data_IF_975144163859
#
_entry.id   IF_975144163859
#
_cell.length_a   1.000
_cell.length_b   1.000
_cell.length_c   1.000
_cell.angle_alpha   90.00
_cell.angle_beta   90.00
_cell.angle_gamma   90.00
#
_symmetry.space_group_name_H-M   'P 1'
#
loop_
_entity.id
_entity.type
_entity.pdbx_description
1 polymer ?
#
# COMPACT_ATOMS: atom_id res chain seq x y z
N UNK A 1 7.98 20.06 4.08
CA UNK A 1 8.96 18.92 4.52
C UNK A 1 8.96 17.82 3.86
N UNK A 2 7.26 17.39 3.79
CA UNK A 2 7.31 15.99 2.92
C UNK A 2 8.49 15.97 1.72
N UNK A 3 8.50 16.48 0.64
CA UNK A 3 9.27 16.48 -0.31
C UNK A 3 10.90 16.82 -0.11
N UNK A 4 11.42 17.41 0.99
CA UNK A 4 12.99 17.44 0.83
C UNK A 4 13.73 17.81 2.45
N UNK A 5 13.03 16.97 3.47
CA UNK A 5 13.14 17.10 4.72
C UNK A 5 13.19 15.62 5.55
N UNK A 6 13.55 14.44 5.12
CA UNK A 6 13.98 13.20 5.87
C UNK A 6 14.66 13.36 7.10
N UNK A 7 15.83 13.45 6.58
CA UNK A 7 16.75 13.42 7.42
C UNK A 7 16.67 14.23 8.79
N UNK A 8 15.61 15.33 9.41
CA UNK A 8 16.01 16.15 10.16
C UNK A 8 14.55 15.43 11.51
N UNK A 9 15.20 15.30 11.92
CA UNK A 9 14.02 14.39 13.21
C UNK A 9 14.75 15.09 14.64
N UNK A 10 15.24 16.68 14.75
CA UNK A 10 15.51 17.12 15.22
C UNK A 10 14.75 17.32 16.73
N UNK A 11 14.92 16.84 18.23
CA UNK A 11 14.61 16.84 19.01
C UNK A 11 14.27 18.01 20.17
N UNK A 12 15.13 19.04 19.67
CA UNK A 12 14.54 20.61 20.19
C UNK A 12 13.69 21.32 19.21
N UNK A 13 12.93 22.10 20.46
CA UNK A 13 12.20 23.01 20.39
C UNK A 13 12.79 24.09 19.47
N UNK A 14 13.77 24.83 19.76
CA UNK A 14 14.45 25.70 19.79
C UNK A 14 14.83 25.37 18.15
N UNK A 15 15.64 23.98 17.95
CA UNK A 15 16.49 23.83 16.84
C UNK A 15 15.52 24.13 15.43
N UNK A 16 13.93 23.10 15.88
CA UNK A 16 13.28 23.47 14.92
C UNK A 16 12.52 24.38 14.60
N UNK A 17 12.57 25.82 15.16
CA UNK A 17 11.85 26.79 15.56
C UNK A 17 13.40 27.78 14.64
N UNK A 18 14.55 27.36 14.86
CA UNK A 18 15.44 28.86 14.50
C UNK A 18 16.19 28.00 13.16
N UNK A 19 16.57 26.82 13.24
CA UNK A 19 17.14 26.17 12.05
C UNK A 19 16.43 25.29 11.03
N UNK A 20 14.88 25.10 11.15
CA UNK A 20 13.92 23.91 10.53
C UNK A 20 13.54 24.94 9.70
N UNK A 21 12.74 25.71 10.06
CA UNK A 21 11.79 26.75 9.49
C UNK A 21 12.23 27.49 9.00
N UNK A 22 13.59 28.13 8.70
CA UNK A 22 13.80 28.89 7.81
C UNK A 22 14.57 28.51 6.80
N UNK A 23 14.99 27.11 6.99
CA UNK A 23 15.30 26.48 5.72
C UNK A 23 13.92 25.90 4.71
N UNK A 24 13.36 25.35 5.61
CA UNK A 24 11.60 25.19 4.62
C UNK A 24 11.16 26.39 3.82
N UNK A 25 11.66 27.97 4.78
CA UNK A 25 11.02 29.02 4.01
C UNK A 25 11.61 29.34 2.84
N UNK A 26 12.85 28.85 2.71
CA UNK A 26 14.16 29.43 1.60
C UNK A 26 13.62 28.37 0.88
N UNK A 27 13.29 26.92 0.64
CA UNK A 27 13.34 25.93 0.04
C UNK A 27 11.89 26.51 -0.33
N UNK A 28 10.83 26.67 0.12
CA UNK A 28 9.50 26.95 -0.33
C UNK A 28 9.09 28.04 -1.76
N UNK A 29 10.28 29.08 -1.50
CA UNK A 29 10.76 30.20 -1.93
C UNK A 29 11.28 29.41 -3.65
N UNK A 30 11.98 28.94 -3.40
CA UNK A 30 12.75 28.45 -4.26
C UNK A 30 11.78 27.36 -5.19
N UNK A 31 11.23 26.71 -4.51
CA UNK A 31 9.74 25.60 -5.50
C UNK A 31 8.95 26.45 -6.05
N UNK A 32 8.48 27.78 -5.51
CA UNK A 32 8.11 28.42 -5.99
C UNK A 32 7.94 28.94 -7.14
N UNK A 33 9.27 29.24 -6.78
CA UNK A 33 10.07 30.11 -8.36
C UNK A 33 10.46 29.18 -9.34
N UNK A 34 10.46 28.04 -9.25
CA UNK A 34 11.12 26.80 -10.18
C UNK A 34 9.40 26.14 -11.01
N UNK A 35 8.56 26.04 -10.38
CA UNK A 35 7.79 24.98 -10.24
C UNK A 35 6.28 25.56 -10.18
N UNK A 36 5.50 25.47 -11.14
CA UNK A 36 3.89 26.06 -10.77
C UNK A 36 3.62 25.62 -9.74
N UNK A 37 2.09 25.91 -9.23
CA UNK A 37 0.89 25.75 -7.98
C UNK A 37 0.43 23.65 -8.40
N UNK A 38 0.39 23.86 -9.83
CA UNK A 38 0.11 22.24 -9.90
C UNK A 38 0.95 21.70 -9.53
N UNK A 39 2.36 21.66 -10.38
CA UNK A 39 3.55 20.51 -10.50
C UNK A 39 3.49 20.44 -8.86
N UNK A 40 3.43 21.43 -8.13
CA UNK A 40 4.11 21.25 -6.50
C UNK A 40 2.88 20.91 -5.72
N UNK A 41 1.47 20.69 -6.06
CA UNK A 41 0.89 19.88 -5.70
C UNK A 41 0.60 18.67 -6.54
N UNK A 42 1.18 18.04 -7.87
CA UNK A 42 1.17 17.07 -7.97
C UNK A 42 2.56 15.80 -7.52
N UNK A 43 3.96 16.85 -7.16
CA UNK A 43 4.91 16.41 -6.65
C UNK A 43 4.33 15.75 -5.25
N UNK A 44 3.68 16.57 -4.42
CA UNK A 44 3.10 16.31 -2.92
C UNK A 44 2.03 14.81 -2.66
N UNK A 45 1.33 15.13 -3.93
CA UNK A 45 0.20 13.45 -4.14
C UNK A 45 1.11 12.59 -4.24
N UNK A 46 2.19 12.88 -5.13
CA UNK A 46 2.92 11.16 -5.84
C UNK A 46 3.80 11.09 -4.61
N UNK A 47 3.94 11.73 -3.68
CA UNK A 47 4.78 11.34 -2.39
C UNK A 47 3.98 11.04 -1.17
N UNK A 48 2.69 11.56 -1.24
CA UNK A 48 1.94 11.44 0.15
C UNK A 48 2.06 9.52 0.42
N UNK A 49 2.25 9.10 1.44
CA UNK A 49 1.91 8.04 2.12
C UNK A 49 0.13 8.19 2.63
N UNK A 50 -0.89 7.45 1.65
CA UNK A 50 -1.88 6.87 2.13
C UNK A 50 -2.50 5.56 2.90
N UNK A 51 -1.40 4.82 3.58
CA UNK A 51 -1.25 4.33 4.10
C UNK A 51 -1.36 2.60 3.22
N UNK A 52 -1.60 1.44 4.18
CA UNK A 52 -2.11 0.08 2.64
C UNK A 52 -1.12 -0.28 1.80
N UNK A 53 0.21 0.37 2.03
CA UNK A 53 1.07 0.52 0.79
C UNK A 53 0.59 1.47 -0.56
N UNK A 54 -0.43 2.59 -0.31
CA UNK A 54 -1.04 3.53 -0.80
C UNK A 54 0.35 4.96 -0.99
N UNK A 55 1.28 4.27 -1.72
CA UNK A 55 2.09 5.76 -1.68
C UNK A 55 2.28 6.47 -3.16
N UNK A 56 1.78 7.39 -2.70
CA UNK A 56 1.23 8.18 -3.98
C UNK A 56 -0.35 8.33 -4.54
N UNK A 57 -1.44 9.74 -4.92
CA UNK A 57 -2.39 9.29 -5.45
C UNK A 57 -2.90 8.57 -6.05
N UNK A 58 -2.09 8.22 -7.11
CA UNK A 58 -2.23 7.06 -8.46
C UNK A 58 -2.29 5.71 -7.42
N UNK A 59 -1.63 5.22 -6.63
CA UNK A 59 -1.34 4.06 -6.17
C UNK A 59 -3.08 4.02 -4.88
N UNK A 60 -3.02 5.26 -4.34
CA UNK A 60 -4.17 5.34 -3.53
C UNK A 60 -5.61 5.16 -4.22
N UNK A 61 -5.33 5.80 -5.54
CA UNK A 61 -7.00 5.48 -5.98
C UNK A 61 -7.22 3.97 -6.56
N UNK A 62 -6.42 3.24 -7.11
CA UNK A 62 -5.99 1.68 -7.30
C UNK A 62 -6.24 0.93 -6.00
N UNK A 63 -5.60 1.03 -5.08
CA UNK A 63 -5.77 0.10 -3.99
C UNK A 63 -7.38 1.08 -3.13
N UNK A 64 -8.04 1.99 -2.60
CA UNK A 64 -8.99 2.29 -2.49
C UNK A 64 -10.27 2.21 -3.19
N UNK A 65 -10.09 2.12 -4.28
CA UNK A 65 -11.19 2.54 -5.23
C UNK A 65 -11.62 1.24 -6.66
N UNK A 66 -10.25 0.87 -6.92
CA UNK A 66 -9.96 0.16 -8.11
C UNK A 66 -10.05 0.79 -9.24
N UNK A 67 -9.41 1.83 -9.33
CA UNK A 67 -9.71 3.28 -10.16
C UNK A 67 -8.09 3.86 -10.80
N UNK A 68 -8.34 4.36 -11.93
CA UNK A 68 -7.56 5.10 -12.20
C UNK A 68 -7.47 6.70 -11.72
N UNK A 69 -6.93 7.37 -11.75
CA UNK A 69 -7.21 9.09 -11.10
C UNK A 69 -8.24 9.98 -11.68
N UNK A 70 -8.30 9.95 -12.92
CA UNK A 70 -8.73 10.28 -13.43
C UNK A 70 -10.42 9.71 -13.40
N UNK A 71 -10.68 8.35 -13.06
CA UNK A 71 -11.71 8.02 -13.39
C UNK A 71 -12.50 8.33 -11.40
N UNK A 72 -11.79 8.61 -10.59
CA UNK A 72 -12.42 9.38 -9.36
C UNK A 72 -13.57 9.89 -9.68
N UNK A 73 -14.13 9.82 -8.72
CA UNK A 73 -15.24 11.03 -8.25
C UNK A 73 -14.81 11.90 -7.80
N UNK A 74 -15.73 13.09 -7.09
CA UNK A 74 -15.35 14.10 -6.69
C UNK A 74 -15.62 13.89 -5.25
N UNK A 75 -16.66 12.68 -4.45
CA UNK A 75 -16.73 11.91 -3.13
C UNK A 75 -15.75 11.62 -2.65
N UNK A 76 -14.74 11.01 -3.56
CA UNK A 76 -13.37 9.73 -3.96
C UNK A 76 -13.05 10.36 -3.46
N UNK A 77 -11.99 11.88 -4.54
CA UNK A 77 -11.18 12.64 -4.32
C UNK A 77 -11.24 13.27 -2.91
N UNK A 78 -12.22 13.85 -2.51
CA UNK A 78 -12.52 14.71 -1.46
C UNK A 78 -12.17 13.72 -0.11
N UNK A 79 -12.62 12.74 -0.18
CA UNK A 79 -12.23 11.27 1.12
C UNK A 79 -10.87 11.28 0.55
N UNK A 80 -9.72 11.17 -0.22
CA UNK A 80 -8.35 11.10 -0.09
C UNK A 80 -7.43 12.35 -0.09
N UNK A 81 -8.38 13.61 -0.64
CA UNK A 81 -7.79 14.84 -0.17
C UNK A 81 -8.21 15.37 1.86
N UNK A 82 -8.87 14.55 2.18
CA UNK A 82 -9.48 14.39 3.89
C UNK A 82 -8.19 13.75 4.61
N UNK A 83 -8.11 12.41 3.55
CA UNK A 83 -6.58 11.96 4.44
C UNK A 83 -5.20 12.33 4.65
N UNK A 84 -5.28 13.78 3.41
CA UNK A 84 -3.96 14.12 3.70
C UNK A 84 -3.63 14.97 5.12
N UNK A 85 -4.74 14.94 5.85
CA UNK A 85 -4.51 15.70 7.37
C UNK A 85 -3.53 14.69 8.03
N UNK A 86 -4.01 13.73 8.34
CA UNK A 86 -3.41 12.63 8.47
C UNK A 86 -3.92 11.03 8.04
N UNK A 87 -2.92 10.78 7.59
CA UNK A 87 -3.79 9.33 7.01
C UNK A 87 -4.09 8.41 8.04
N UNK A 88 -3.12 8.16 9.18
CA UNK A 88 -3.77 7.05 10.12
C UNK A 88 -4.62 7.20 10.85
N UNK A 89 -5.30 8.57 11.02
CA UNK A 89 -6.47 9.33 11.97
C UNK A 89 -7.71 9.03 10.68
N UNK A 90 -7.42 9.34 10.05
CA UNK A 90 -8.18 9.12 8.42
C UNK A 90 -7.94 7.45 7.57
N UNK A 91 -7.87 6.90 8.32
CA UNK A 91 -8.06 5.70 7.63
C UNK A 91 -9.19 4.94 7.52
N UNK A 92 -10.02 4.85 6.42
CA UNK A 92 -10.87 4.43 5.59
C UNK A 92 -11.77 3.02 5.78
N UNK A 93 -10.72 2.00 6.19
CA UNK A 93 -10.88 0.77 6.53
C UNK A 93 -10.97 0.10 8.24
N UNK A 94 -10.39 1.50 8.66
CA UNK A 94 -10.85 1.68 10.20
C UNK A 94 -11.49 2.78 10.84
N UNK A 95 -11.94 3.72 10.03
CA UNK A 95 -12.24 4.78 10.66
C UNK A 95 -13.41 5.58 10.06
N UNK A 96 -14.09 4.54 9.40
CA UNK A 96 -15.38 5.18 7.75
C UNK A 96 -15.78 6.37 8.92
N UNK A 97 -16.80 6.61 9.58
CA UNK A 97 -17.20 7.24 10.52
C UNK A 97 -16.73 8.90 10.32
N UNK A 98 -14.73 9.40 10.58
CA UNK A 98 -14.42 10.02 10.69
C UNK A 98 -13.80 10.17 9.54
N UNK A 99 -13.44 9.46 8.70
CA UNK A 99 -13.66 9.98 7.29
C UNK A 99 -14.20 10.35 6.42
N UNK A 100 -15.82 9.89 6.71
CA UNK A 100 -16.91 10.54 6.30
C UNK A 100 -17.11 12.04 6.56
N UNK A 101 -16.81 12.13 8.12
CA UNK A 101 -16.82 13.49 8.60
C UNK A 101 -15.70 14.51 8.06
N UNK A 102 -14.64 13.96 7.78
CA UNK A 102 -13.33 14.36 7.33
C UNK A 102 -13.43 15.12 5.71
N UNK A 103 -14.57 13.98 4.80
CA UNK A 103 -14.69 13.94 3.62
C UNK A 103 -15.57 15.38 3.46
N UNK A 104 -16.67 15.64 3.99
CA UNK A 104 -17.71 16.50 4.40
C UNK A 104 -16.81 18.08 4.66
N UNK A 105 -16.24 18.24 5.38
CA UNK A 105 -14.92 18.90 5.58
C UNK A 105 -14.58 19.90 4.28
N UNK A 106 -14.45 18.73 3.55
CA UNK A 106 -13.33 18.87 1.86
C UNK A 106 -14.76 19.36 1.31
N UNK A 107 -15.65 18.80 1.00
CA UNK A 107 -16.69 19.09 0.17
C UNK A 107 -17.25 20.58 0.45
N UNK A 108 -17.63 20.79 2.13
CA UNK A 108 -17.71 22.17 2.58
C UNK A 108 -16.87 23.20 1.85
N UNK A 109 -15.54 22.51 1.68
CA UNK A 109 -14.54 23.83 1.63
C UNK A 109 -14.74 24.01 -0.03
N UNK A 110 -14.78 23.05 -0.90
CA UNK A 110 -15.24 22.95 -1.73
C UNK A 110 -16.05 24.08 -2.40
N UNK A 111 -17.24 23.69 -1.55
CA UNK A 111 -18.52 24.97 -1.95
C UNK A 111 -18.18 26.14 -1.06
N UNK A 112 -17.73 26.19 -0.23
CA UNK A 112 -17.32 27.72 0.07
C UNK A 112 -16.59 28.52 -0.65
N UNK A 113 -15.56 27.73 -1.46
CA UNK A 113 -14.71 28.86 -2.31
C UNK A 113 -15.35 28.33 -4.38
N UNK A 114 -16.74 28.13 -4.36
CA UNK A 114 -17.29 28.21 -5.65
C UNK A 114 -16.97 27.00 -6.17
N UNK A 115 -16.35 26.32 -6.06
CA UNK A 115 -16.18 24.80 -6.80
C UNK A 115 -16.83 23.84 -7.11
N UNK A 116 -17.95 24.10 -6.20
CA UNK A 116 -19.23 23.11 -5.89
C UNK A 116 -20.41 23.87 -5.54
N UNK A 117 -21.58 24.24 -6.29
CA UNK A 117 -23.03 24.36 -6.00
C UNK A 117 -23.08 23.55 -4.25
N UNK A 118 -24.12 24.81 -3.69
CA UNK A 118 -24.54 23.88 -2.03
C UNK A 118 -25.12 22.84 -2.57
N UNK A 119 -26.41 22.73 -3.23
CA UNK A 119 -27.23 21.66 -3.74
C UNK A 119 -26.70 20.16 -4.07
N UNK A 120 -25.56 20.67 -4.94
CA UNK A 120 -24.78 19.08 -5.22
C UNK A 120 -24.02 18.89 -4.05
N UNK A 121 -23.07 19.65 -3.26
CA UNK A 121 -22.59 19.21 -2.09
C UNK A 121 -23.34 18.51 -1.50
N UNK A 122 -24.75 18.84 -0.87
CA UNK A 122 -25.50 18.19 -0.19
C UNK A 122 -25.90 16.98 -0.50
N UNK A 123 -26.30 16.70 -2.04
CA UNK A 123 -26.44 15.73 -2.88
C UNK A 123 -25.04 14.39 -2.91
N UNK A 124 -23.75 14.66 -2.80
CA UNK A 124 -22.69 14.08 -2.19
C UNK A 124 -22.23 13.80 -0.67
N UNK A 125 -23.03 14.37 0.01
CA UNK A 125 -22.66 14.02 1.51
C UNK A 125 -23.65 12.95 1.77
N UNK A 126 -24.75 13.13 1.12
CA UNK A 126 -25.77 11.97 1.55
C UNK A 126 -25.52 10.71 0.77
N UNK A 127 -23.73 10.88 0.23
CA UNK A 127 -24.06 9.21 -0.49
C UNK A 127 -22.94 8.47 0.65
N UNK A 128 -23.12 7.79 0.93
CA UNK A 128 -21.88 6.72 1.25
C UNK A 128 -20.70 6.68 0.62
N UNK A 129 -19.60 6.52 1.55
CA UNK A 129 -18.44 6.10 1.22
C UNK A 129 -18.45 4.66 0.27
N UNK A 130 -18.43 4.28 -0.39
CA UNK A 130 -18.25 3.10 -1.10
C UNK A 130 -16.58 2.56 -1.46
N UNK A 131 -16.38 1.65 -0.66
CA UNK A 131 -14.41 1.25 -0.91
C UNK A 131 -14.67 0.04 -1.95
N UNK A 132 -13.89 -0.04 -3.47
CA UNK A 132 -13.57 -1.12 -3.43
C UNK A 132 -11.80 -1.23 -3.06
N UNK A 133 -11.97 -1.80 -1.91
CA UNK A 133 -10.18 -1.95 -1.69
C UNK A 133 -9.69 -3.36 -2.12
N UNK A 134 -8.90 -3.09 -2.67
CA UNK A 134 -8.15 -4.11 -3.73
C UNK A 134 -6.51 -4.12 -2.55
N UNK A 135 -6.51 -5.31 -1.89
CA UNK A 135 -5.25 -5.19 -0.88
C UNK A 135 -4.32 -5.69 -1.84
N UNK A 136 -3.30 -4.83 -2.10
CA UNK A 136 -1.75 -5.04 -2.87
C UNK A 136 -1.50 -6.54 -2.18
N UNK A 137 -1.18 -7.78 -2.57
CA UNK A 137 -0.74 -8.63 -1.55
C UNK A 137 0.67 -8.84 -2.75
N UNK A 138 1.56 -8.90 -2.07
CA UNK A 138 3.23 -9.01 -2.93
C UNK A 138 3.18 -10.67 -3.64
N UNK A 139 1.91 -11.57 -2.98
CA UNK A 139 1.58 -12.97 -3.55
C UNK A 139 0.59 -12.58 -4.67
N UNK A 140 0.20 -11.22 -5.03
CA UNK A 140 -0.61 -11.53 -6.36
C UNK A 140 -0.01 -11.06 -7.50
N UNK A 141 -0.31 -11.67 -8.80
CA UNK A 141 0.60 -10.28 -10.16
C UNK A 141 1.45 -11.72 -10.85
N UNK A 142 2.20 -11.58 -11.56
CA UNK A 142 2.81 -12.70 -12.36
C UNK A 142 4.27 -12.46 -11.53
N UNK A 143 4.56 -13.60 -11.00
CA UNK A 143 5.96 -14.27 -10.59
C UNK A 143 5.78 -13.73 -9.64
N UNK A 144 5.26 -14.00 -8.47
CA UNK A 144 5.41 -13.36 -7.46
C UNK A 144 6.59 -14.15 -6.27
N UNK A 145 6.91 -14.95 -6.44
CA UNK A 145 8.29 -15.39 -5.83
C UNK A 145 9.27 -14.81 -6.48
N UNK A 146 9.16 -14.56 -7.90
CA UNK A 146 10.47 -13.96 -8.37
C UNK A 146 10.73 -12.56 -7.91
N UNK A 147 9.68 -11.74 -7.67
CA UNK A 147 9.28 -10.60 -7.30
C UNK A 147 9.91 -10.54 -6.32
N UNK A 148 9.35 -11.21 -5.04
CA UNK A 148 9.81 -10.98 -3.49
C UNK A 148 11.71 -11.45 -3.69
N UNK A 149 12.36 -12.29 -4.42
CA UNK A 149 13.35 -12.62 -4.37
C UNK A 149 14.41 -10.83 -5.07
N UNK A 150 13.94 -10.84 -5.75
CA UNK A 150 14.55 -9.37 -6.92
C UNK A 150 14.25 -8.40 -5.88
N UNK A 151 13.04 -8.31 -4.74
CA UNK A 151 12.95 -7.14 -4.09
C UNK A 151 14.55 -7.57 -3.09
N UNK A 152 14.46 -8.58 -2.51
CA UNK A 152 15.16 -8.96 -1.57
C UNK A 152 16.83 -8.63 -2.04
N UNK A 153 17.32 -9.39 -3.48
CA UNK A 153 18.62 -8.73 -3.86
C UNK A 153 18.86 -7.49 -3.93
N UNK A 154 17.52 -6.90 -4.49
CA UNK A 154 17.97 -4.75 -4.95
C UNK A 154 18.39 -4.33 -3.30
N UNK A 155 17.75 -4.53 -2.75
CA UNK A 155 17.67 -4.66 -1.03
C UNK A 155 18.69 -4.50 -0.84
N UNK A 156 19.58 -6.04 -0.85
CA UNK A 156 20.78 -5.99 -0.92
C UNK A 156 22.21 -5.31 -1.55
N UNK A 157 22.06 -5.32 -2.74
CA UNK A 157 22.34 -4.76 -3.58
C UNK A 157 22.44 -3.49 -3.39
N UNK A 158 21.99 -2.02 -3.06
CA UNK A 158 21.62 -1.12 -2.59
C UNK A 158 21.85 -0.17 -1.00
N UNK A 159 22.19 -1.91 -0.30
CA UNK A 159 22.96 -1.49 1.12
C UNK A 159 24.46 -1.78 1.14
N UNK A 160 24.85 -2.56 -0.37
CA UNK A 160 26.17 -2.39 0.01
C UNK A 160 26.99 -1.60 0.09
N UNK A 161 28.27 -1.49 0.91
CA UNK A 161 28.94 -0.18 0.93
C UNK A 161 30.99 -0.84 0.71
N UNK A 162 31.41 0.13 0.35
CA UNK A 162 32.92 0.36 0.43
C UNK A 162 32.99 -0.01 1.63
N UNK A 163 34.57 0.27 1.74
CA UNK A 163 35.21 0.18 2.93
C UNK A 163 35.39 1.39 3.37
N UNK A 164 35.43 2.66 3.05
CA UNK A 164 34.94 4.14 3.83
C UNK A 164 33.64 4.30 3.54
N UNK A 165 32.78 3.51 3.85
CA UNK A 165 31.57 4.23 4.43
C UNK A 165 30.58 4.24 3.13
N UNK A 166 30.90 4.64 2.34
CA UNK A 166 30.14 4.95 0.79
C UNK A 166 28.88 3.50 0.40
N UNK A 167 28.13 4.16 -0.47
CA UNK A 167 27.60 3.30 -1.17
C UNK A 167 28.17 2.65 -2.40
N UNK A 168 28.15 1.39 -2.22
CA UNK A 168 28.63 0.94 -4.14
C UNK A 168 27.91 1.10 -4.97
N UNK A 169 26.41 1.34 -5.29
CA UNK A 169 25.25 1.97 -5.67
C UNK A 169 24.56 2.88 -5.22
N UNK A 170 24.84 4.08 -5.19
CA UNK A 170 24.31 5.47 -4.76
C UNK A 170 23.94 6.26 -5.80
N UNK A 171 22.99 7.17 -5.78
CA UNK A 171 22.61 8.45 -6.28
C UNK A 171 23.86 9.46 -6.32
N UNK A 172 23.60 10.56 -7.16
CA UNK A 172 24.48 11.90 -7.27
C UNK A 172 25.01 12.45 -6.33
N UNK A 173 23.65 12.15 -4.92
CA UNK A 173 24.28 12.69 -4.06
C UNK A 173 24.81 11.96 -3.08
N UNK A 174 25.32 10.50 -3.53
CA UNK A 174 25.86 9.68 -2.48
C UNK A 174 25.08 9.12 -1.56
N UNK A 175 23.48 9.16 -1.89
CA UNK A 175 22.42 8.62 -0.81
C UNK A 175 21.78 7.10 -1.23
N UNK A 176 21.91 6.68 -0.48
CA UNK A 176 21.15 4.98 -0.86
C UNK A 176 20.18 5.19 -2.24
N UNK A 177 19.54 4.11 -3.25
CA UNK A 177 18.94 4.14 -3.72
C UNK A 177 17.15 3.30 -2.59
N UNK A 178 16.32 4.08 -2.48
CA UNK A 178 14.85 3.53 -2.10
C UNK A 178 14.03 2.53 -3.09
N UNK A 179 13.79 1.81 -3.42
CA UNK A 179 12.83 0.42 -4.06
C UNK A 179 11.58 1.43 -4.56
N UNK A 180 11.12 1.60 -3.37
CA UNK A 180 9.74 2.26 -3.30
C UNK A 180 9.48 3.89 -3.75
N UNK A 181 10.67 4.53 -3.42
CA UNK A 181 10.29 5.81 -3.50
C UNK A 181 11.56 6.32 -4.75
N UNK A 182 12.18 5.80 -5.49
CA UNK A 182 12.96 6.23 -6.54
C UNK A 182 12.50 6.14 -7.86
N UNK A 183 11.68 5.40 -7.99
CA UNK A 183 10.61 5.33 -9.56
C UNK A 183 11.62 4.40 -10.23
N UNK A 184 12.23 3.36 -9.92
CA UNK A 184 13.48 2.42 -10.71
C UNK A 184 12.67 1.96 -11.53
N UNK A 185 13.46 1.47 -13.00
CA UNK A 185 12.56 0.57 -14.14
C UNK A 185 13.69 -0.89 -13.92
N UNK A 186 13.79 -2.28 -13.18
CA UNK A 186 14.00 -3.29 -13.21
C UNK A 186 13.89 -4.17 -14.14
N UNK A 187 14.95 -3.76 -15.33
CA UNK A 187 14.87 -4.86 -16.32
C UNK A 187 15.36 -6.38 -16.00
N UNK A 188 14.92 -7.10 -16.39
CA UNK A 188 14.91 -8.60 -15.68
C UNK A 188 14.83 -9.22 -17.40
N UNK A 189 15.57 -11.01 -16.80
CA UNK A 189 15.66 -11.65 -18.37
C UNK A 189 14.39 -12.61 -18.27
N UNK A 190 13.68 -12.62 -17.08
CA UNK A 190 12.19 -13.28 -17.33
C UNK A 190 11.29 -12.79 -18.19
N UNK A 191 10.97 -14.34 -19.24
CA UNK A 191 9.83 -14.28 -20.28
C UNK A 191 8.67 -13.98 -20.06
N UNK A 192 7.81 -13.15 -19.58
CA UNK A 192 5.99 -13.07 -18.87
C UNK A 192 5.40 -14.25 -19.28
N UNK A 193 5.61 -14.67 -20.78
CA UNK A 193 4.92 -15.63 -21.40
C UNK A 193 5.41 -16.81 -21.06
N UNK A 194 6.62 -17.18 -20.87
CA UNK A 194 7.01 -18.47 -20.33
C UNK A 194 6.85 -18.95 -18.99
N UNK A 195 6.87 -17.59 -17.93
CA UNK A 195 6.33 -17.61 -16.55
C UNK A 195 5.06 -17.92 -16.72
N UNK A 196 3.90 -17.40 -17.63
CA UNK A 196 2.33 -17.86 -17.64
C UNK A 196 2.34 -18.73 -17.81
N UNK A 197 3.20 -19.95 -18.69
CA UNK A 197 2.90 -20.79 -19.27
C UNK A 197 3.27 -21.74 -18.30
N UNK A 198 4.59 -21.52 -17.22
CA UNK A 198 5.12 -22.45 -16.12
C UNK A 198 3.78 -22.36 -14.63
N UNK A 199 2.93 -21.06 -14.82
CA UNK A 199 2.21 -20.65 -13.10
C UNK A 199 1.23 -21.85 -13.72
N UNK A 200 0.63 -21.58 -15.56
CA UNK A 200 -0.49 -22.74 -15.36
C UNK A 200 -0.47 -24.41 -15.51
N UNK A 201 0.98 -24.24 -15.90
CA UNK A 201 1.32 -25.85 -15.68
C UNK A 201 1.29 -25.97 -14.31
N UNK A 202 2.07 -25.52 -13.46
CA UNK A 202 1.70 -25.67 -11.80
C UNK A 202 0.33 -25.94 -11.19
N UNK A 203 -0.09 -24.76 -11.57
CA UNK A 203 -1.78 -24.91 -11.28
C UNK A 203 -2.71 -25.80 -11.67
N UNK A 204 -2.49 -26.07 -12.62
CA UNK A 204 -3.04 -27.78 -13.57
C UNK A 204 -2.65 -28.68 -13.08
N UNK A 205 -1.78 -29.28 -12.89
CA UNK A 205 -0.72 -30.12 -12.32
C UNK A 205 -1.06 -30.46 -10.35
N UNK A 206 -0.61 -29.35 -10.04
CA UNK A 206 -0.66 -29.64 -9.09
C UNK A 206 -1.90 -29.34 -7.98
N UNK A 207 -2.71 -28.18 -8.44
CA UNK A 207 -3.65 -27.84 -7.98
C UNK A 207 -4.66 -28.53 -8.50
N UNK A 208 -5.05 -29.42 -9.48
CA UNK A 208 -6.02 -30.15 -10.14
C UNK A 208 -5.76 -31.60 -9.68
N UNK A 209 -4.69 -32.17 -10.21
CA UNK A 209 -5.08 -33.74 -10.24
C UNK A 209 -4.24 -34.36 -9.18
N UNK A 210 -2.68 -33.68 -8.58
CA UNK A 210 -1.87 -34.32 -7.69
C UNK A 210 -2.63 -33.60 -6.40
N UNK A 211 -3.41 -32.22 -5.98
CA UNK A 211 -4.18 -32.07 -4.82
C UNK A 211 -5.56 -32.77 -4.52
N UNK A 212 -6.54 -33.22 -5.79
CA UNK A 212 -6.99 -34.18 -5.50
C UNK A 212 -6.57 -35.91 -5.33
N UNK A 213 -5.19 -36.15 -5.95
CA UNK A 213 -5.09 -37.39 -5.15
C UNK A 213 -4.15 -37.17 -3.76
N UNK A 214 -3.77 -36.08 -3.25
CA UNK A 214 -3.68 -36.15 -2.06
C UNK A 214 -4.47 -35.54 -1.05
N UNK A 215 -5.58 -35.35 -1.50
CA UNK A 215 -6.97 -34.99 -0.43
C UNK A 215 -7.52 -36.52 -0.81
N UNK A 216 -7.53 -37.49 -1.23
CA UNK A 216 -7.44 -38.80 -1.22
C UNK A 216 -7.42 -39.36 -0.31
N UNK A 217 -5.95 -39.66 -0.12
CA UNK A 217 -4.93 -40.02 0.46
C UNK A 217 -5.00 -39.84 1.98
N UNK A 218 -4.93 -38.70 1.86
CA UNK A 218 -5.62 -38.41 3.27
C UNK A 218 -6.74 -38.49 4.10
N UNK A 219 -7.78 -38.79 3.06
CA UNK A 219 -9.19 -38.97 3.53
C UNK A 219 -9.23 -40.24 3.87
N UNK A 220 -8.21 -41.48 3.23
CA UNK A 220 -8.42 -42.38 3.57
C UNK A 220 -7.40 -43.01 4.29
N UNK A 221 -6.68 -42.40 5.04
CA UNK A 221 -5.99 -42.29 6.59
C UNK A 221 -6.51 -42.66 7.73
N UNK A 222 -6.01 -43.47 9.02
CA UNK A 222 -6.10 -43.51 9.91
C UNK A 222 -6.35 -42.26 10.42
N UNK A 223 -7.74 -42.11 11.26
CA UNK A 223 -7.98 -40.31 11.54
C UNK A 223 -6.85 -40.07 12.73
N UNK A 224 -6.39 -40.76 13.51
CA UNK A 224 -5.03 -40.70 14.54
C UNK A 224 -3.97 -40.29 14.24
N UNK A 225 -4.00 -40.31 12.50
CA UNK A 225 -2.50 -39.78 11.95
C UNK A 225 -2.17 -38.33 11.57
N UNK A 226 -3.44 -38.12 11.29
CA UNK A 226 -3.69 -36.85 10.44
C UNK A 226 -4.77 -35.71 11.42
N UNK A 227 -4.24 -34.11 11.06
CA UNK A 227 -2.84 -33.77 10.36
C UNK A 227 -1.65 -33.70 10.96
N UNK A 228 -1.69 -33.62 12.09
CA UNK A 228 -1.04 -34.06 12.65
C UNK A 228 0.22 -34.68 14.13
N UNK A 229 1.33 -34.73 14.12
CA UNK A 229 1.49 -36.24 15.37
C UNK A 229 1.07 -36.24 16.48
N UNK A 230 1.00 -37.78 17.18
CA UNK A 230 0.51 -38.05 18.00
C UNK A 230 0.78 -36.87 19.61
N UNK A 231 1.86 -36.72 19.56
CA UNK A 231 2.83 -35.94 20.66
C UNK A 231 1.93 -34.29 20.53
N UNK A 232 1.59 -33.85 20.07
CA UNK A 232 0.49 -32.57 19.66
C UNK A 232 -0.56 -33.45 20.46
N UNK A 233 -0.51 -32.37 22.06
CA UNK A 233 -1.95 -31.61 22.71
C UNK A 233 -3.07 -31.65 21.80
N UNK A 234 -4.35 -32.12 22.24
CA UNK A 234 -5.52 -31.61 21.58
C UNK A 234 -5.93 -30.38 21.29
N UNK A 235 -5.50 -29.97 23.00
CA UNK A 235 -5.80 -28.10 22.92
C UNK A 235 -5.17 -27.62 21.80
N UNK A 236 -4.03 -27.93 21.81
CA UNK A 236 -3.19 -27.15 21.14
C UNK A 236 -3.09 -26.89 19.73
N UNK A 237 -3.83 -28.41 19.09
CA UNK A 237 -4.05 -28.92 17.98
C UNK A 237 -5.04 -27.80 17.59
N UNK A 238 -5.98 -28.16 18.34
CA UNK A 238 -7.35 -26.90 17.82
C UNK A 238 -7.28 -25.96 17.52
N UNK A 239 -6.19 -25.26 18.77
CA UNK A 239 -5.83 -23.93 18.47
C UNK A 239 -5.01 -23.54 17.53
N UNK A 240 -3.85 -24.56 16.97
CA UNK A 240 -3.30 -24.23 15.71
C UNK A 240 -4.38 -24.06 14.02
N UNK A 241 -5.31 -25.14 14.47
CA UNK A 241 -6.17 -25.12 13.70
C UNK A 241 -7.14 -24.02 13.47
N UNK A 242 -7.41 -23.37 14.50
CA UNK A 242 -8.69 -22.16 14.56
C UNK A 242 -7.77 -21.12 14.14
N UNK A 243 -6.36 -20.80 14.37
CA UNK A 243 -5.56 -19.68 13.94
C UNK A 243 -5.23 -19.96 12.94
N UNK A 244 -5.46 -21.13 11.82
CA UNK A 244 -5.24 -21.27 10.09
C UNK A 244 -6.54 -21.05 9.53
N UNK A 245 -7.54 -21.38 10.19
CA UNK A 245 -8.69 -21.56 9.69
C UNK A 245 -8.69 -19.53 9.81
N UNK A 246 -9.12 -18.86 10.88
CA UNK A 246 -9.13 -17.55 11.02
C UNK A 246 -8.36 -16.58 9.74
N UNK A 247 -6.93 -17.05 9.82
CA UNK A 247 -5.92 -16.24 8.73
C UNK A 247 -6.09 -17.07 7.12
N UNK A 248 -7.31 -17.85 7.21
CA UNK A 248 -7.46 -17.89 5.46
C UNK A 248 -8.31 -16.90 4.94
N UNK A 249 -8.10 -17.03 3.81
CA UNK A 249 -8.42 -15.90 2.61
C UNK A 249 -10.10 -15.73 2.56
N UNK A 250 -10.60 -17.11 2.66
CA UNK A 250 -11.62 -18.14 2.60
C UNK A 250 -12.74 -17.27 4.01
N UNK A 251 -12.15 -17.64 4.96
CA UNK A 251 -13.02 -17.21 6.28
C UNK A 251 -12.87 -15.90 5.90
N UNK A 252 -11.60 -14.69 6.03
CA UNK A 252 -11.94 -13.76 5.59
C UNK A 252 -12.74 -13.06 4.62
N UNK A 253 -13.13 -13.53 3.68
CA UNK A 253 -13.94 -12.86 2.65
C UNK A 253 -15.61 -13.34 3.26
N UNK A 254 -15.37 -14.50 3.88
CA UNK A 254 -16.87 -15.30 4.49
C UNK A 254 -17.41 -13.82 5.42
N UNK A 255 -16.78 -13.64 6.27
CA UNK A 255 -16.90 -12.78 7.44
C UNK A 255 -17.31 -11.22 6.63
N UNK A 256 -16.72 -10.66 6.15
CA UNK A 256 -16.90 -9.55 4.97
C UNK A 256 -18.28 -9.59 4.18
N UNK A 257 -18.71 -10.84 4.47
CA UNK A 257 -20.66 -10.96 3.62
C UNK A 257 -21.80 -10.81 4.33
N UNK A 258 -21.45 -10.64 5.72
CA UNK A 258 -21.65 -11.31 6.71
C UNK A 258 -22.54 -9.62 7.67
N UNK A 259 -21.75 -8.66 7.29
CA UNK A 259 -21.77 -7.61 7.77
C UNK A 259 -22.40 -6.53 6.41
#
# INVERSE_FOLDING_TARGET
KLLFTEEYESTSFLERAFLQKPKEWIIAARLESLYTKGEIIAMYLNRYDFLNQAVGIRSAATIYFDKEVEELNIEECAMLVGMLKNSALFNPLRRIELVTKRRDVVLNQMAKYSFLTSSFRDSIKALPITLNYQRVSHDEGAAPYFRERLRAELKRIFSEKHPDNSYVVSKADGSKYDIYRDGLKVHTTIDSRMQQYAENAVSKHLGGELQASFDRDLKNRPKQDYPFFEEIDPEARQTIIDIAVRDSDRYKKSKGKLC
#
